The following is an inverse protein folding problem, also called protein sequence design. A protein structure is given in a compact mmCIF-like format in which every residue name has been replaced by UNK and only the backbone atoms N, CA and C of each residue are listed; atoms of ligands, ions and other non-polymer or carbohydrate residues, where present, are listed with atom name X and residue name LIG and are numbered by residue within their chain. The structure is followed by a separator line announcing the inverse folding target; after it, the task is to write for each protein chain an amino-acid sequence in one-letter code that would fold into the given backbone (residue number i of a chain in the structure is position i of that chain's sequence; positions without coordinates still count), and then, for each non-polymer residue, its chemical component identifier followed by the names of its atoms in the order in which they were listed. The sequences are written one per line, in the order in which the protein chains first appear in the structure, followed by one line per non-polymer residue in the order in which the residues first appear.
data_IF_977644583808
#
_entry.id   IF_977644583808
#
_cell.length_a   1.000
_cell.length_b   1.000
_cell.length_c   1.000
_cell.angle_alpha   90.00
_cell.angle_beta   90.00
_cell.angle_gamma   90.00
#
_symmetry.space_group_name_H-M   'P 1'
#
loop_
_entity.id
_entity.type
_entity.pdbx_description
1 polymer ?
#
# COMPACT_ATOMS: atom_id res chain seq x y z
N UNK A 1 -36.73 -27.13 -16.00
CA UNK A 1 -37.04 -27.00 -14.35
C UNK A 1 -35.37 -26.34 -14.30
N UNK A 2 -35.17 -25.57 -13.90
CA UNK A 2 -34.24 -24.76 -13.34
C UNK A 2 -34.56 -24.85 -12.05
N UNK A 3 -33.43 -25.98 -11.48
CA UNK A 3 -32.79 -26.00 -10.10
C UNK A 3 -31.69 -25.09 -9.86
N UNK A 4 -32.76 -24.32 -8.78
CA UNK A 4 -32.05 -23.03 -8.00
C UNK A 4 -31.16 -23.99 -7.11
N UNK A 5 -29.75 -23.74 -7.20
CA UNK A 5 -28.45 -24.08 -6.56
C UNK A 5 -28.74 -23.76 -5.14
N UNK A 6 -29.16 -22.54 -4.96
CA UNK A 6 -29.31 -21.97 -3.45
C UNK A 6 -30.69 -21.27 -3.28
N UNK A 7 -31.05 -21.72 -2.11
CA UNK A 7 -32.45 -20.37 -1.39
C UNK A 7 -32.11 -18.99 -1.60
N UNK A 8 -33.31 -18.05 -1.37
CA UNK A 8 -32.81 -17.04 -1.31
C UNK A 8 -32.38 -16.39 -0.13
N UNK A 9 -32.34 -17.24 1.12
CA UNK A 9 -31.98 -16.79 2.14
C UNK A 9 -30.60 -17.35 2.38
N UNK A 10 -29.93 -18.33 1.24
CA UNK A 10 -28.66 -19.36 1.38
C UNK A 10 -28.06 -18.42 0.14
N UNK A 11 -28.69 -17.52 -0.88
CA UNK A 11 -27.98 -16.18 -1.47
C UNK A 11 -27.54 -15.35 -0.88
N UNK A 12 -28.18 -14.80 -0.69
CA UNK A 12 -28.72 -13.91 0.87
C UNK A 12 -27.08 -13.91 1.69
N UNK A 13 -27.22 -14.85 2.88
CA UNK A 13 -26.18 -15.00 3.60
C UNK A 13 -24.77 -15.61 2.48
N UNK A 14 -24.73 -16.17 2.05
CA UNK A 14 -23.44 -16.51 0.75
C UNK A 14 -23.12 -15.16 0.56
N UNK A 15 -23.85 -14.13 -0.33
CA UNK A 15 -23.49 -12.43 -0.31
C UNK A 15 -22.47 -12.09 0.62
N UNK A 16 -23.33 -12.10 2.34
CA UNK A 16 -22.80 -11.13 3.28
C UNK A 16 -21.68 -12.14 3.51
N UNK A 17 -20.83 -13.13 3.60
CA UNK A 17 -19.90 -13.91 3.99
C UNK A 17 -18.53 -13.30 3.13
N UNK A 18 -18.98 -13.88 1.24
CA UNK A 18 -17.84 -12.95 0.33
C UNK A 18 -17.77 -11.51 0.83
N UNK A 19 -18.72 -10.76 0.64
CA UNK A 19 -18.60 -9.07 1.08
C UNK A 19 -17.58 -9.13 2.14
N UNK A 20 -17.93 -9.95 3.71
CA UNK A 20 -17.32 -9.54 4.82
C UNK A 20 -15.76 -10.07 4.47
N UNK A 21 -15.55 -11.22 3.83
CA UNK A 21 -14.03 -11.81 3.49
C UNK A 21 -13.49 -10.74 2.72
N UNK A 22 -14.10 -10.10 1.94
CA UNK A 22 -13.63 -9.35 1.07
C UNK A 22 -12.59 -8.14 1.70
N UNK A 23 -13.37 -7.56 2.53
CA UNK A 23 -13.69 -6.49 3.08
C UNK A 23 -12.59 -6.82 4.38
N UNK A 24 -12.55 -7.61 4.94
CA UNK A 24 -11.39 -7.92 5.74
C UNK A 24 -10.28 -8.18 4.92
N UNK A 25 -10.42 -8.64 3.92
CA UNK A 25 -8.59 -8.89 2.96
C UNK A 25 -7.59 -7.65 2.73
N UNK A 26 -8.39 -6.29 2.73
CA UNK A 26 -7.87 -4.77 1.77
C UNK A 26 -8.17 -4.14 2.75
N UNK A 27 -7.56 -3.39 3.50
CA UNK A 27 -7.18 -2.04 3.95
C UNK A 27 -6.75 -0.50 3.32
N UNK A 28 -7.14 0.59 2.62
CA UNK A 28 -6.60 1.26 2.76
C UNK A 28 -6.33 2.10 4.00
N UNK A 29 -5.24 2.94 4.02
CA UNK A 29 -4.73 3.46 5.50
C UNK A 29 -3.98 4.34 5.25
N UNK A 30 -3.88 5.98 6.23
CA UNK A 30 -3.01 6.96 5.77
C UNK A 30 -1.70 6.77 7.05
N UNK A 31 -0.62 7.11 5.67
CA UNK A 31 0.65 6.96 6.08
C UNK A 31 0.54 8.25 6.88
N UNK A 32 1.16 8.61 8.27
CA UNK A 32 1.00 10.25 8.42
C UNK A 32 2.46 10.35 8.78
N UNK A 33 3.69 9.49 8.72
CA UNK A 33 4.96 9.62 8.58
C UNK A 33 5.90 8.57 8.08
N UNK A 34 7.08 8.94 7.59
CA UNK A 34 8.02 7.52 7.10
C UNK A 34 8.71 7.44 8.88
N UNK A 35 8.71 7.86 9.53
CA UNK A 35 9.17 6.99 10.70
C UNK A 35 10.50 7.37 10.79
N UNK A 36 11.34 8.53 10.17
CA UNK A 36 12.66 8.91 9.88
C UNK A 36 13.43 10.16 10.32
N UNK A 37 14.06 10.39 10.58
CA UNK A 37 14.66 11.28 11.61
C UNK A 37 14.81 12.63 10.32
N UNK A 38 15.52 12.07 9.00
CA UNK A 38 15.78 12.87 7.84
C UNK A 38 14.57 13.41 6.96
N UNK A 39 13.60 12.81 6.93
CA UNK A 39 12.04 12.23 5.70
C UNK A 39 10.98 12.45 6.20
N UNK A 40 10.03 13.27 6.06
CA UNK A 40 9.21 13.95 6.80
C UNK A 40 7.97 13.74 5.47
N UNK A 41 7.04 13.34 5.96
CA UNK A 41 5.72 13.48 4.90
C UNK A 41 4.93 14.80 5.03
N UNK A 42 4.99 15.76 3.95
CA UNK A 42 3.90 16.98 3.99
C UNK A 42 2.83 16.89 3.87
N UNK A 43 2.14 15.44 3.62
CA UNK A 43 0.67 15.17 4.15
C UNK A 43 0.61 14.05 3.95
N UNK A 44 -0.58 13.42 4.73
CA UNK A 44 -0.90 12.17 4.82
C UNK A 44 -0.58 11.57 3.50
N UNK A 45 0.15 10.39 2.69
CA UNK A 45 -0.18 9.65 1.47
C UNK A 45 -1.35 8.14 2.05
N UNK A 46 -1.82 7.52 1.25
CA UNK A 46 -2.59 6.71 1.55
C UNK A 46 -1.84 5.17 1.25
N UNK A 47 -2.15 4.27 1.62
CA UNK A 47 -1.19 2.74 1.45
C UNK A 47 -2.05 1.93 1.54
N UNK A 48 -2.13 0.68 1.02
CA UNK A 48 -3.23 -0.31 1.04
C UNK A 48 -2.61 -1.47 1.65
N UNK A 49 -3.18 -2.03 2.33
CA UNK A 49 -2.79 -3.30 3.22
C UNK A 49 -3.50 -4.59 2.94
N UNK A 50 -2.93 -5.33 2.59
CA UNK A 50 -3.47 -6.75 1.53
C UNK A 50 -3.36 -7.46 2.88
N UNK A 51 -4.35 -8.55 3.46
CA UNK A 51 -4.32 -9.59 4.75
C UNK A 51 -4.23 -10.99 3.63
N UNK A 52 -2.88 -11.60 3.62
CA UNK A 52 -2.68 -13.02 3.62
C UNK A 52 -2.86 -13.69 4.61
N UNK A 53 -3.11 -15.00 5.17
CA UNK A 53 -3.73 -15.80 6.02
C UNK A 53 -2.72 -15.81 6.88
N UNK A 54 -1.29 -15.66 6.75
CA UNK A 54 -0.23 -15.61 7.32
C UNK A 54 0.95 -14.42 7.54
N UNK A 55 0.45 -13.35 6.28
CA UNK A 55 0.76 -12.04 6.07
C UNK A 55 0.11 -10.57 5.64
N UNK A 56 1.03 -9.64 5.91
CA UNK A 56 0.40 -8.40 5.81
C UNK A 56 1.42 -7.67 4.55
N UNK A 57 0.70 -7.69 3.58
CA UNK A 57 1.19 -6.78 2.04
C UNK A 57 0.76 -5.90 2.31
N UNK A 58 2.20 -4.80 2.36
CA UNK A 58 1.97 -3.00 2.37
C UNK A 58 2.31 -2.29 1.19
N UNK A 59 1.16 -1.70 0.88
CA UNK A 59 1.52 -0.96 -1.07
C UNK A 59 1.27 0.42 -1.46
N UNK A 60 2.47 0.78 -1.91
CA UNK A 60 2.36 2.50 -2.17
C UNK A 60 1.95 2.41 -3.76
N UNK A 61 1.27 2.37 -4.38
CA UNK A 61 1.06 2.26 -5.66
C UNK A 61 1.24 3.31 -6.49
N UNK A 62 1.10 4.36 -5.60
CA UNK A 62 1.77 5.76 -6.74
C UNK A 62 3.09 5.50 -7.37
N UNK A 63 4.10 4.80 -6.69
CA UNK A 63 5.52 4.39 -7.09
C UNK A 63 5.57 2.98 -7.28
N UNK A 64 4.58 2.18 -6.84
CA UNK A 64 4.77 0.63 -7.04
C UNK A 64 5.59 0.09 -6.28
N UNK A 65 5.77 0.47 -5.10
CA UNK A 65 6.21 -0.40 -3.83
C UNK A 65 5.34 -1.21 -2.96
N UNK A 66 6.47 -1.94 -2.20
CA UNK A 66 5.63 -2.74 -1.70
C UNK A 66 6.22 -3.57 -0.31
N UNK A 67 5.99 -4.11 0.76
CA UNK A 67 7.03 -4.77 1.63
C UNK A 67 5.77 -5.71 2.08
N UNK A 68 5.95 -6.67 2.85
CA UNK A 68 5.02 -7.96 3.60
C UNK A 68 6.40 -8.17 5.01
N UNK A 69 4.91 -8.60 5.68
CA UNK A 69 5.71 -9.29 6.84
C UNK A 69 4.80 -9.71 7.61
N UNK A 70 4.87 -10.42 8.77
CA UNK A 70 3.82 -11.22 9.63
C UNK A 70 2.97 -10.19 10.36
N UNK A 71 3.19 -9.15 10.61
CA UNK A 71 2.27 -7.72 10.90
C UNK A 71 2.14 -6.73 10.42
N UNK A 72 0.96 -6.03 10.08
CA UNK A 72 0.46 -4.91 9.81
C UNK A 72 1.38 -3.37 10.20
N UNK A 73 2.25 -3.30 11.33
CA UNK A 73 3.31 -2.47 11.91
C UNK A 73 4.64 -2.63 11.04
N UNK A 74 4.85 -3.99 10.60
CA UNK A 74 6.18 -4.27 10.40
C UNK A 74 6.00 -4.19 8.95
N UNK A 75 5.14 -4.70 8.12
CA UNK A 75 5.09 -4.11 6.57
C UNK A 75 5.08 -2.63 6.48
N UNK A 76 4.22 -2.23 7.68
CA UNK A 76 3.74 -0.86 7.46
C UNK A 76 5.59 0.11 7.49
N UNK A 77 6.44 -0.30 8.34
CA UNK A 77 7.80 -0.50 8.80
C UNK A 77 8.83 -0.23 7.62
N UNK A 78 9.04 -1.59 6.88
CA UNK A 78 9.61 -1.81 6.05
C UNK A 78 8.87 -0.78 4.41
N UNK A 79 7.59 -0.33 4.60
CA UNK A 79 7.49 -0.02 3.73
C UNK A 79 8.07 1.47 3.46
N UNK A 80 7.54 1.85 4.92
CA UNK A 80 8.50 3.35 4.74
C UNK A 80 10.07 3.55 4.23
N UNK A 81 10.71 2.54 4.94
CA UNK A 81 12.29 2.08 4.12
C UNK A 81 12.35 1.96 3.30
N UNK A 82 11.71 1.38 1.95
CA UNK A 82 11.69 1.07 1.30
C UNK A 82 11.49 2.78 0.20
N UNK A 83 10.38 3.01 0.64
CA UNK A 83 10.01 4.44 0.23
C UNK A 83 11.22 5.22 0.27
N UNK A 84 11.52 5.76 1.24
CA UNK A 84 12.54 6.41 1.56
C UNK A 84 14.16 5.66 0.86
N UNK A 85 14.12 4.07 0.67
CA UNK A 85 15.83 4.23 -0.22
C UNK A 85 15.20 4.30 -1.70
N UNK A 86 14.33 4.23 -2.33
CA UNK A 86 13.61 4.65 -3.93
C UNK A 86 14.04 5.96 -3.81
N UNK A 87 13.48 6.96 -2.79
CA UNK A 87 13.86 8.29 -3.11
C UNK A 87 14.77 8.72 -3.11
N UNK A 88 16.04 8.18 -2.37
CA UNK A 88 17.27 8.34 -2.37
C UNK A 88 17.95 7.99 -3.25
N UNK A 89 17.96 6.49 -3.80
CA UNK A 89 18.23 6.25 -5.12
C UNK A 89 17.56 7.32 -6.59
N UNK A 90 16.53 7.70 -6.63
CA UNK A 90 16.64 8.63 -7.37
C UNK A 90 17.01 9.92 -7.37
N UNK A 91 16.88 10.48 -6.09
CA UNK A 91 17.66 11.66 -6.04
C UNK A 91 19.18 11.72 -6.60
N UNK A 92 20.08 10.65 -6.16
CA UNK A 92 21.32 10.48 -6.56
C UNK A 92 21.65 10.22 -8.26
N UNK A 93 20.42 9.63 -8.86
CA UNK A 93 20.52 9.33 -10.34
C UNK A 93 19.65 10.73 -11.35
N UNK A 94 19.62 11.56 -10.65
CA UNK A 94 18.67 12.53 -11.12
C UNK A 94 18.36 12.81 -12.27
N UNK A 95 20.23 13.10 -13.04
CA UNK A 95 20.32 13.55 -14.27
C UNK A 95 19.99 12.54 -14.96
N UNK A 96 20.12 11.29 -14.66
CA UNK A 96 20.07 10.02 -15.94
C UNK A 96 18.47 9.26 -15.67
N UNK A 97 17.35 9.45 -15.01
CA UNK A 97 16.55 9.39 -14.66
C UNK A 97 15.77 8.50 -16.36
N UNK A 98 14.95 7.83 -16.67
CA UNK A 98 13.76 6.69 -17.59
C UNK A 98 12.86 8.10 -17.16
N UNK A 99 11.86 7.95 -18.11
CA UNK A 99 10.54 8.71 -18.07
C UNK A 99 9.87 8.18 -16.77
N UNK A 100 9.40 7.27 -16.08
CA UNK A 100 9.05 6.24 -15.45
C UNK A 100 9.89 7.00 -13.94
N UNK A 101 10.53 6.29 -13.78
CA UNK A 101 11.25 6.63 -12.57
C UNK A 101 11.64 8.28 -12.21
N UNK A 102 11.52 8.99 -13.22
CA UNK A 102 11.22 10.51 -13.34
C UNK A 102 9.97 10.82 -12.43
N UNK A 103 8.88 10.23 -13.03
CA UNK A 103 7.50 10.41 -12.45
C UNK A 103 7.30 10.41 -11.18
N UNK A 104 8.05 9.26 -10.61
CA UNK A 104 8.17 8.58 -9.53
C UNK A 104 8.83 9.41 -8.31
N UNK A 105 10.36 10.19 -8.80
CA UNK A 105 10.56 10.89 -8.28
C UNK A 105 10.07 12.41 -7.93
N UNK A 106 9.16 13.23 -9.07
CA UNK A 106 8.66 14.31 -8.95
C UNK A 106 7.28 14.06 -8.21
N UNK A 107 6.78 12.81 -8.20
CA UNK A 107 5.50 12.29 -7.30
C UNK A 107 6.49 12.64 -5.67
N UNK A 108 7.82 12.05 -5.51
CA UNK A 108 7.80 11.77 -4.16
C UNK A 108 8.78 13.17 -3.55
N UNK A 109 9.58 13.81 -4.10
CA UNK A 109 9.74 15.44 -3.84
C UNK A 109 8.46 16.34 -3.36
N UNK A 110 7.50 15.93 -4.37
CA UNK A 110 6.36 16.81 -3.74
C UNK A 110 5.72 16.51 -2.45
N UNK A 111 5.69 15.07 -2.03
CA UNK A 111 5.17 14.48 -0.63
C UNK A 111 6.60 14.48 0.45
N UNK A 112 7.90 14.19 0.47
CA UNK A 112 8.52 13.77 1.03
C UNK A 112 9.43 15.87 1.19
N UNK A 113 9.62 16.01 2.37
CA UNK A 113 10.59 17.05 3.04
C UNK A 113 11.74 16.71 3.65
N UNK A 114 12.85 16.93 3.35
CA UNK A 114 14.00 16.71 3.97
C UNK A 114 14.55 17.62 5.14
N UNK A 115 14.73 17.66 6.01
CA UNK A 115 14.70 18.23 7.07
C UNK A 115 16.17 18.45 8.09
#
# INVERSE_FOLDING_TARGET
MQERILTPDQYKDLSKKIIHAVDTRYRIVPLNSLKHPKYHLQAPIHITLEFEDDKVIASFDDIEVFSYSDTASEAIDLLCEEIIQIYEELQEDRENLGPLPNKWFQYLEDIIECR
#
